data_IF_565412648664
#
_entry.id   IF_565412648664
#
_cell.length_a   1.000
_cell.length_b   1.000
_cell.length_c   1.000
_cell.angle_alpha   90.00
_cell.angle_beta   90.00
_cell.angle_gamma   90.00
#
_symmetry.space_group_name_H-M   'P 1'
#
loop_
_entity.id
_entity.type
_entity.pdbx_description
1 polymer ?
#
# COMPACT_ATOMS: atom_id res chain seq x y z
N UNK A 1 -8.47 -25.40 23.01
CA UNK A 1 -9.20 -23.59 22.64
C UNK A 1 -8.80 -22.82 23.34
N UNK A 2 -8.18 -21.73 22.72
CA UNK A 2 -7.54 -20.19 23.21
C UNK A 2 -8.61 -19.64 23.48
N UNK A 3 -9.24 -18.92 24.30
CA UNK A 3 -10.12 -18.38 24.79
C UNK A 3 -9.45 -16.91 24.77
N UNK A 4 -9.21 -16.04 23.25
CA UNK A 4 -8.76 -14.72 23.15
C UNK A 4 -9.75 -14.43 24.29
N UNK A 5 -9.50 -13.25 25.49
CA UNK A 5 -10.33 -12.52 26.23
C UNK A 5 -10.00 -10.88 25.43
N UNK A 6 -11.22 -10.92 24.90
CA UNK A 6 -11.49 -9.47 23.75
C UNK A 6 -12.44 -8.40 25.09
N UNK A 7 -12.10 -7.30 25.10
CA UNK A 7 -12.83 -6.49 26.18
C UNK A 7 -14.74 -6.49 25.46
N UNK A 8 -15.72 -5.99 26.20
CA UNK A 8 -17.06 -5.79 25.32
C UNK A 8 -16.77 -5.04 24.61
N UNK A 9 -16.10 -4.33 24.89
CA UNK A 9 -15.94 -2.88 23.45
C UNK A 9 -15.19 -3.31 22.13
N UNK A 10 -14.68 -4.64 22.15
CA UNK A 10 -13.93 -4.70 21.03
C UNK A 10 -15.11 -5.93 20.46
N UNK A 11 -15.51 -6.37 21.16
CA UNK A 11 -16.69 -7.40 20.59
C UNK A 11 -17.72 -6.98 19.87
N UNK A 12 -18.34 -5.47 20.32
CA UNK A 12 -18.75 -4.41 19.98
C UNK A 12 -18.95 -4.07 18.68
N UNK A 13 -17.60 -3.64 19.02
CA UNK A 13 -16.55 -3.25 17.68
C UNK A 13 -16.70 -3.76 16.48
N UNK A 14 -16.03 -5.15 16.71
CA UNK A 14 -16.43 -6.60 16.02
C UNK A 14 -17.70 -6.89 15.50
N UNK A 15 -18.67 -7.18 16.20
CA UNK A 15 -20.04 -7.35 15.58
C UNK A 15 -20.43 -6.33 14.67
N UNK A 16 -20.46 -4.95 15.14
CA UNK A 16 -20.46 -3.85 14.11
C UNK A 16 -19.92 -3.62 13.23
N UNK A 17 -18.91 -4.24 12.72
CA UNK A 17 -18.21 -4.15 11.80
C UNK A 17 -17.89 -5.50 10.75
N UNK A 18 -18.64 -6.03 11.27
CA UNK A 18 -19.16 -7.73 11.21
C UNK A 18 -20.30 -7.41 9.83
N UNK A 19 -21.03 -6.84 10.56
CA UNK A 19 -22.56 -6.67 10.18
C UNK A 19 -22.65 -5.37 8.74
N UNK A 20 -21.46 -5.06 8.68
CA UNK A 20 -21.38 -3.87 7.78
C UNK A 20 -21.26 -4.06 6.39
N UNK A 21 -21.93 -3.96 5.07
CA UNK A 21 -21.59 -3.99 4.03
C UNK A 21 -20.50 -3.80 3.40
N UNK A 22 -19.35 -4.24 2.33
CA UNK A 22 -18.11 -4.23 2.03
C UNK A 22 -18.08 -3.25 1.55
N UNK A 23 -18.78 -1.97 0.89
CA UNK A 23 -18.74 -0.93 0.93
C UNK A 23 -18.91 0.06 1.83
N UNK A 24 -19.48 -0.29 3.00
CA UNK A 24 -19.68 0.54 3.93
C UNK A 24 -18.18 0.20 4.99
N UNK A 25 -17.91 -0.60 4.99
CA UNK A 25 -16.13 -1.41 5.60
C UNK A 25 -15.12 -0.34 4.61
N UNK A 26 -15.36 -0.60 3.65
CA UNK A 26 -13.99 0.05 2.77
C UNK A 26 -14.32 1.47 2.86
N UNK A 27 -15.00 2.30 2.60
CA UNK A 27 -15.42 3.71 2.63
C UNK A 27 -14.89 4.45 4.64
N UNK A 28 -15.32 3.54 5.14
CA UNK A 28 -14.59 3.68 6.95
C UNK A 28 -13.31 3.73 6.68
N UNK A 29 -12.84 2.69 6.41
CA UNK A 29 -11.38 2.72 5.89
C UNK A 29 -10.53 3.39 5.47
N UNK A 30 -11.51 4.22 4.41
CA UNK A 30 -10.97 5.10 3.46
C UNK A 30 -11.05 6.71 4.45
N UNK A 31 -12.00 6.48 5.46
CA UNK A 31 -12.02 7.98 6.06
C UNK A 31 -11.37 7.89 7.25
N UNK A 32 -10.48 6.73 7.61
CA UNK A 32 -9.67 6.57 9.08
C UNK A 32 -8.24 6.83 8.39
N UNK A 33 -8.11 6.23 7.03
CA UNK A 33 -6.78 6.68 6.67
C UNK A 33 -6.47 7.88 6.54
N UNK A 34 -7.37 8.50 5.82
CA UNK A 34 -6.91 10.15 5.53
C UNK A 34 -6.72 10.76 6.70
N UNK A 35 -7.53 10.23 8.13
CA UNK A 35 -8.28 11.08 9.27
C UNK A 35 -6.42 10.74 9.77
N UNK A 36 -5.94 9.97 9.58
CA UNK A 36 -4.55 9.53 10.28
C UNK A 36 -3.24 10.19 9.16
N UNK A 37 -3.67 10.30 7.89
CA UNK A 37 -2.68 10.95 7.50
C UNK A 37 -2.45 12.37 7.89
N UNK A 38 -3.91 13.30 7.81
CA UNK A 38 -3.89 14.13 8.11
C UNK A 38 -2.86 14.25 9.78
N UNK A 39 -3.08 13.75 10.61
CA UNK A 39 -2.67 13.90 12.02
C UNK A 39 -1.22 13.55 11.54
N UNK A 40 -0.79 13.01 11.02
CA UNK A 40 0.73 12.71 10.78
C UNK A 40 1.65 14.01 9.98
N UNK A 41 0.69 14.81 9.27
CA UNK A 41 0.89 16.04 8.57
C UNK A 41 1.42 17.04 9.75
N UNK A 42 0.39 16.99 10.94
CA UNK A 42 0.80 18.41 11.49
C UNK A 42 1.46 18.14 12.68
N UNK A 43 1.53 16.42 13.07
CA UNK A 43 2.30 16.64 14.11
C UNK A 43 3.99 16.05 13.78
N UNK A 44 4.08 15.92 12.44
CA UNK A 44 5.08 15.25 11.52
C UNK A 44 5.52 14.13 12.26
N UNK A 45 4.39 13.24 12.69
CA UNK A 45 4.84 11.97 12.86
C UNK A 45 4.71 10.79 11.54
N UNK A 46 5.93 10.44 11.34
CA UNK A 46 5.72 9.11 10.43
C UNK A 46 5.82 7.67 10.92
N UNK A 47 5.44 7.74 12.32
CA UNK A 47 5.50 6.30 12.75
C UNK A 47 4.28 5.78 12.89
N UNK A 48 3.12 6.50 12.04
CA UNK A 48 1.90 6.30 11.81
C UNK A 48 1.46 5.83 10.56
N UNK A 49 3.07 5.60 9.39
CA UNK A 49 2.35 5.14 8.09
C UNK A 49 1.82 4.34 7.87
N UNK A 50 2.40 3.16 8.22
CA UNK A 50 1.90 1.99 7.88
C UNK A 50 0.59 1.62 8.30
N UNK A 51 0.11 2.41 9.29
CA UNK A 51 -1.53 2.11 9.84
C UNK A 51 -2.43 3.11 9.03
N UNK A 52 -1.89 4.37 8.40
CA UNK A 52 -2.33 5.16 7.26
C UNK A 52 -2.55 4.39 6.36
N UNK A 53 -1.95 3.75 5.99
CA UNK A 53 -1.42 3.35 4.27
C UNK A 53 -2.63 1.86 4.21
N UNK A 54 -2.43 1.20 5.92
CA UNK A 54 -3.24 -0.12 5.76
C UNK A 54 -4.81 0.24 5.69
N UNK A 55 -5.21 1.28 5.99
CA UNK A 55 -6.57 1.22 6.13
C UNK A 55 -7.01 2.21 4.95
N UNK A 56 -6.23 3.01 4.08
CA UNK A 56 -6.66 3.10 2.51
C UNK A 56 -5.87 2.00 1.83
N UNK A 57 -5.55 1.46 1.60
CA UNK A 57 -5.10 0.13 1.26
C UNK A 57 -7.18 -0.58 1.28
N UNK A 58 -7.08 -0.86 2.18
CA UNK A 58 -8.78 -1.26 2.14
C UNK A 58 -9.70 -0.57 1.62
N UNK A 59 -9.50 0.65 1.72
CA UNK A 59 -10.53 1.34 1.52
C UNK A 59 -10.34 2.00 0.16
N UNK A 60 -9.49 1.66 -0.89
CA UNK A 60 -8.99 2.03 -1.93
C UNK A 60 -10.05 1.85 -3.42
N UNK A 61 -11.14 1.14 -2.78
CA UNK A 61 -12.32 1.30 -4.19
C UNK A 61 -13.03 2.45 -3.81
N UNK A 62 -12.86 3.19 -2.98
CA UNK A 62 -13.41 4.36 -2.96
C UNK A 62 -12.69 5.86 -3.61
N UNK A 63 -11.39 5.52 -3.88
CA UNK A 63 -10.68 6.19 -4.45
C UNK A 63 -10.44 6.13 -6.09
N UNK A 64 -11.62 6.73 -6.62
CA UNK A 64 -12.15 6.39 -8.04
C UNK A 64 -11.03 7.42 -8.87
N UNK A 65 -10.62 8.55 -8.70
CA UNK A 65 -9.92 9.64 -9.08
C UNK A 65 -8.38 9.01 -9.40
N UNK A 66 -7.87 9.25 -10.38
CA UNK A 66 -6.17 8.63 -11.50
C UNK A 66 -5.59 9.42 -9.87
N UNK A 67 -5.99 10.90 -9.40
CA UNK A 67 -4.95 11.16 -8.60
C UNK A 67 -4.75 10.76 -7.51
N UNK A 68 -6.26 10.53 -6.41
CA UNK A 68 -6.07 9.46 -5.80
C UNK A 68 -5.09 8.43 -5.61
N UNK A 69 -5.56 7.56 -6.21
CA UNK A 69 -4.95 6.29 -6.57
C UNK A 69 -2.79 6.71 -6.46
N UNK A 70 -3.06 7.60 -7.65
CA UNK A 70 -1.10 7.77 -7.29
C UNK A 70 -0.79 8.57 -6.32
N UNK A 71 -1.65 9.14 -5.44
CA UNK A 71 -1.22 9.29 -3.89
C UNK A 71 -0.57 8.52 -3.24
N UNK A 72 -2.17 7.22 -3.20
CA UNK A 72 -1.70 5.92 -2.45
C UNK A 72 -0.46 5.07 -3.10
N UNK A 73 -0.07 5.11 -4.16
CA UNK A 73 0.68 4.41 -4.83
C UNK A 73 2.27 4.72 -4.12
N UNK A 74 2.37 6.58 -4.14
CA UNK A 74 3.07 6.96 -3.54
C UNK A 74 3.31 6.84 -2.17
N UNK A 75 2.44 6.33 -1.71
CA UNK A 75 2.65 6.12 0.18
C UNK A 75 2.88 4.41 0.46
N UNK A 76 2.35 3.47 -0.38
CA UNK A 76 2.52 2.36 -0.58
C UNK A 76 4.41 2.26 -1.28
N UNK A 77 4.91 2.96 -2.02
CA UNK A 77 5.97 3.17 -1.60
C UNK A 77 6.87 3.64 -0.96
N UNK A 78 6.49 4.50 -0.27
CA UNK A 78 7.09 5.05 1.30
C UNK A 78 6.58 4.11 1.94
N UNK A 79 6.06 2.95 2.72
CA UNK A 79 5.51 2.13 3.48
C UNK A 79 6.64 0.88 2.98
N UNK A 80 6.49 0.74 1.62
CA UNK A 80 7.43 -0.56 1.23
C UNK A 80 8.67 -0.44 1.32
N UNK A 81 9.58 1.57 1.11
CA UNK A 81 10.98 1.49 1.63
C UNK A 81 11.01 1.22 3.21
N UNK A 82 10.51 1.72 4.00
CA UNK A 82 10.43 2.16 5.49
C UNK A 82 10.34 0.26 6.09
N UNK A 83 9.58 -0.18 5.55
CA UNK A 83 9.66 -1.78 5.40
C UNK A 83 10.58 -2.54 5.12
N UNK A 84 11.70 -1.80 4.03
CA UNK A 84 12.58 -2.71 3.39
C UNK A 84 13.87 -2.42 4.56
N UNK A 85 13.90 -1.04 5.03
CA UNK A 85 14.80 -0.56 5.78
C UNK A 85 15.17 -1.45 7.32
N UNK A 86 13.57 -1.95 7.71
CA UNK A 86 13.39 -2.38 8.90
C UNK A 86 13.30 -4.39 8.83
N UNK A 87 14.43 -4.34 7.65
CA UNK A 87 14.13 -5.96 7.31
C UNK A 87 13.03 -6.76 7.18
N UNK A 88 11.34 -6.09 6.88
CA UNK A 88 10.04 -6.75 6.92
C UNK A 88 10.22 -6.76 5.58
N UNK A 89 10.95 -7.82 4.39
CA UNK A 89 10.54 -7.86 3.36
C UNK A 89 9.30 -8.72 2.80
N UNK A 90 8.62 -9.41 3.54
CA UNK A 90 7.39 -9.57 2.87
C UNK A 90 6.35 -8.68 2.82
N UNK A 91 6.70 -7.70 4.21
CA UNK A 91 5.26 -6.64 4.31
C UNK A 91 5.92 -5.50 3.13
N UNK A 92 7.22 -4.95 2.60
CA UNK A 92 7.77 -4.24 2.28
C UNK A 92 7.05 -4.54 0.45
N UNK A 93 7.18 -6.01 0.02
CA UNK A 93 6.39 -6.57 -1.39
C UNK A 93 5.17 -6.28 -1.16
N UNK A 94 4.42 -6.39 -0.43
CA UNK A 94 2.81 -6.42 0.04
C UNK A 94 2.85 -4.85 -0.37
N UNK A 95 3.49 -4.24 0.28
CA UNK A 95 3.05 -2.42 0.11
C UNK A 95 3.15 -1.97 -1.42
N UNK A 96 4.73 -2.29 -2.28
CA UNK A 96 4.97 -2.19 -3.49
C UNK A 96 4.01 -3.03 -4.33
N UNK A 97 3.56 -4.24 -4.01
CA UNK A 97 2.47 -4.88 -5.21
C UNK A 97 1.13 -4.06 -4.96
N UNK A 98 0.66 -3.41 -3.83
CA UNK A 98 -0.20 -2.60 -3.84
C UNK A 98 -0.10 -1.14 -4.99
N UNK A 99 0.96 -0.93 -4.49
CA UNK A 99 1.22 0.15 -5.10
C UNK A 99 1.44 0.38 -6.47
N UNK A 100 1.85 -0.74 -7.31
CA UNK A 100 1.92 -1.40 -8.53
C UNK A 100 0.41 -1.60 -9.04
N UNK A 101 -0.36 -2.31 -8.49
CA UNK A 101 -2.04 -2.15 -8.39
C UNK A 101 -2.58 -1.13 -8.83
N UNK A 102 -2.14 0.31 -8.10
CA UNK A 102 -2.89 1.24 -8.12
C UNK A 102 -2.46 1.65 -9.32
N UNK A 103 -1.16 1.95 -10.56
CA UNK A 103 -1.01 2.63 -11.58
C UNK A 103 -2.06 2.58 -12.70
N UNK A 104 -1.65 3.43 -13.16
CA UNK A 104 -3.04 3.95 -14.29
C UNK A 104 -2.14 3.30 -15.85
N UNK A 105 -2.77 2.44 -16.52
CA UNK A 105 -2.11 2.02 -17.94
C UNK A 105 -1.10 3.02 -18.44
N UNK A 106 -0.77 4.09 -18.51
CA UNK A 106 -0.13 5.22 -19.38
C UNK A 106 0.78 5.32 -18.17
N UNK A 107 1.30 4.68 -16.86
CA UNK A 107 2.09 5.34 -15.75
C UNK A 107 3.25 5.19 -16.21
N UNK A 108 3.86 4.42 -17.05
CA UNK A 108 5.60 4.55 -17.87
C UNK A 108 5.55 5.95 -18.75
N UNK A 109 4.67 6.74 -19.06
CA UNK A 109 4.64 7.97 -19.63
C UNK A 109 4.53 8.89 -18.76
N UNK A 110 3.35 9.32 -18.24
CA UNK A 110 2.90 9.84 -17.07
C UNK A 110 3.55 9.97 -15.64
N UNK A 111 3.77 8.87 -15.34
CA UNK A 111 4.57 8.34 -13.86
C UNK A 111 5.65 8.00 -13.96
N UNK A 112 6.66 8.31 -14.76
CA UNK A 112 7.45 6.99 -14.91
C UNK A 112 9.01 6.98 -13.86
N UNK A 113 9.45 8.00 -12.91
CA UNK A 113 10.11 8.06 -11.83
C UNK A 113 8.91 7.21 -10.04
N UNK A 114 7.90 7.38 -10.27
CA UNK A 114 6.80 6.88 -9.59
C UNK A 114 7.09 5.17 -10.13
N UNK A 115 6.52 4.99 -11.24
CA UNK A 115 6.67 3.63 -11.86
C UNK A 115 7.96 2.13 -11.57
N UNK A 116 9.17 3.54 -12.27
CA UNK A 116 10.20 3.03 -12.35
C UNK A 116 10.69 3.02 -10.67
N UNK A 117 10.49 3.69 -9.58
CA UNK A 117 10.53 3.25 -8.57
C UNK A 117 10.25 1.93 -7.44
N UNK A 118 9.09 2.25 -7.68
CA UNK A 118 8.18 0.82 -7.67
C UNK A 118 8.60 -0.36 -7.87
N UNK A 119 8.77 -0.68 -9.23
CA UNK A 119 9.24 -1.86 -10.04
C UNK A 119 10.34 -2.40 -9.24
N UNK A 120 11.45 -1.25 -9.45
CA UNK A 120 12.60 -1.37 -9.39
C UNK A 120 13.18 -2.06 -7.58
N UNK A 121 12.13 -0.99 -6.77
CA UNK A 121 12.35 -1.87 -4.97
C UNK A 121 11.43 -3.43 -5.13
N UNK A 122 10.87 -3.16 -5.75
CA UNK A 122 9.92 -4.18 -5.97
C UNK A 122 10.75 -5.62 -6.06
N UNK A 123 11.62 -6.05 -7.19
CA UNK A 123 12.37 -6.36 -7.66
C UNK A 123 13.93 -7.13 -6.48
N UNK A 124 14.48 -5.16 -6.32
CA UNK A 124 14.86 -5.77 -5.08
C UNK A 124 14.24 -6.87 -3.85
N UNK A 125 13.52 -6.15 -3.33
CA UNK A 125 13.15 -6.63 -2.26
C UNK A 125 12.48 -8.10 -2.46
N UNK A 126 12.03 -8.76 -3.67
CA UNK A 126 11.59 -10.04 -4.47
C UNK A 126 12.64 -10.77 -3.87
N UNK A 127 13.57 -10.08 -4.15
CA UNK A 127 15.45 -11.04 -4.32
C UNK A 127 15.69 -11.07 -2.93
N UNK A 128 15.21 -10.89 -2.25
CA UNK A 128 15.28 -10.68 -0.57
C UNK A 128 14.33 -11.92 -0.01
N UNK A 129 13.32 -11.98 -0.94
CA UNK A 129 12.49 -12.82 -0.59
C UNK A 129 12.72 -14.08 -1.06
N UNK A 130 13.14 -13.96 -2.49
CA UNK A 130 14.09 -15.77 -3.00
C UNK A 130 12.72 -15.98 -3.98
N UNK A 131 12.00 -14.97 -4.48
CA UNK A 131 10.84 -14.90 -5.89
C UNK A 131 11.06 -14.70 -6.82
N UNK A 132 12.26 -15.21 -7.53
CA UNK A 132 12.90 -15.13 -8.71
C UNK A 132 11.83 -14.95 -9.86
N UNK A 133 10.83 -15.62 -9.66
CA UNK A 133 10.13 -15.34 -11.14
C UNK A 133 9.25 -14.28 -11.01
N UNK A 134 8.86 -13.15 -9.62
CA UNK A 134 8.15 -12.01 -9.35
C UNK A 134 9.58 -11.11 -10.16
N UNK A 135 10.89 -11.18 -10.03
CA UNK A 135 11.89 -10.15 -10.64
C UNK A 135 11.82 -10.35 -12.07
N UNK A 136 11.64 -11.49 -12.35
CA UNK A 136 11.63 -11.84 -13.81
C UNK A 136 11.06 -10.85 -14.60
N UNK A 137 9.18 -11.01 -13.88
CA UNK A 137 8.61 -9.95 -14.75
C UNK A 137 8.63 -8.78 -14.23
N UNK A 138 9.12 -8.47 -13.37
CA UNK A 138 9.26 -6.76 -13.54
C UNK A 138 10.19 -5.91 -13.89
N UNK A 139 11.31 -7.18 -14.31
CA UNK A 139 12.47 -6.59 -15.10
C UNK A 139 12.55 -6.31 -16.25
N UNK A 140 11.50 -7.68 -17.09
CA UNK A 140 10.97 -7.23 -18.14
C UNK A 140 9.93 -6.01 -18.59
N UNK A 141 9.39 -5.66 -17.57
CA UNK A 141 8.94 -4.48 -17.77
C UNK A 141 9.37 -3.04 -17.64
N UNK A 142 9.97 -3.31 -16.92
CA UNK A 142 11.42 -2.13 -16.26
C UNK A 142 12.06 -1.85 -18.15
N UNK A 143 12.32 -3.07 -18.53
CA UNK A 143 13.04 -2.85 -19.73
C UNK A 143 12.36 -2.88 -21.17
N UNK A 144 11.15 -2.82 -20.87
CA UNK A 144 10.45 -2.65 -21.98
C UNK A 144 9.92 -1.41 -22.31
N UNK A 145 10.07 -0.27 -21.47
CA UNK A 145 9.89 1.09 -20.85
C UNK A 145 11.31 2.04 -20.30
N UNK A 146 12.17 1.31 -20.91
CA UNK A 146 13.33 2.15 -20.01
C UNK A 146 13.74 3.62 -21.14
N UNK A 147 14.10 3.97 -20.71
CA UNK A 147 14.25 5.69 -21.68
C UNK A 147 15.47 5.65 -22.28
N UNK A 148 15.76 5.69 -23.36
CA UNK A 148 17.50 5.77 -23.82
C UNK A 148 17.83 7.09 -23.89
N UNK A 149 18.73 7.36 -23.01
CA UNK A 149 19.75 8.59 -23.55
C UNK A 149 20.73 8.47 -24.35
#
# INVERSE_FOLDING_TARGET
ERSCYMFAHDQIQYGAYSLMLEDERARLHHQIGHSILGKMLEDHVNDLLFIAVDQLNRGEIFMEEEHGKMKLAKLNLKAGEKAMLLATFLSSASYLEQGISLLCDDHWEKYYDLSLHLYSLYAEVEYCNGRFHNISLTVKSIFAHAKVY
#
